data_IF_873787398243
#
_entry.id   IF_873787398243
#
_cell.length_a   1.000
_cell.length_b   1.000
_cell.length_c   1.000
_cell.angle_alpha   90.00
_cell.angle_beta   90.00
_cell.angle_gamma   90.00
#
_symmetry.space_group_name_H-M   'P 1'
#
loop_
_entity.id
_entity.type
_entity.pdbx_description
1 polymer ?
#
# COMPACT_ATOMS: atom_id res chain seq x y z
N UNK A 1 16.89 6.82 1.93
CA UNK A 1 16.61 6.68 0.75
C UNK A 1 15.54 5.67 0.63
N UNK A 2 15.99 4.45 1.34
CA UNK A 2 15.22 3.14 1.96
C UNK A 2 13.90 3.96 2.23
N UNK A 3 13.53 4.89 3.24
CA UNK A 3 12.61 4.85 3.96
C UNK A 3 11.67 5.85 2.88
N UNK A 4 12.09 6.36 2.14
CA UNK A 4 11.40 6.88 1.16
C UNK A 4 10.72 6.11 -0.27
N UNK A 5 11.78 5.22 -0.34
CA UNK A 5 11.08 3.97 -1.44
C UNK A 5 10.06 3.38 -0.96
N UNK A 6 9.71 2.85 0.58
CA UNK A 6 9.53 1.91 1.50
C UNK A 6 7.98 2.58 1.40
N UNK A 7 8.23 4.37 1.85
CA UNK A 7 6.69 5.24 1.60
C UNK A 7 5.93 5.12 0.12
N UNK A 8 6.49 5.22 -1.04
CA UNK A 8 6.24 5.69 -2.39
C UNK A 8 5.70 4.45 -2.77
N UNK A 9 6.18 3.01 -2.60
CA UNK A 9 5.68 1.48 -2.62
C UNK A 9 4.61 1.70 -1.90
N UNK A 10 4.50 1.54 -0.79
CA UNK A 10 3.08 1.23 0.23
C UNK A 10 2.12 2.43 -0.58
N UNK A 11 2.30 3.56 -0.65
CA UNK A 11 1.36 4.52 -1.46
C UNK A 11 0.63 4.21 -2.83
N UNK A 12 1.43 3.64 -3.38
CA UNK A 12 1.52 3.32 -4.69
C UNK A 12 0.34 1.87 -4.87
N UNK A 13 0.69 1.04 -4.18
CA UNK A 13 0.10 -0.19 -3.91
C UNK A 13 -1.36 0.36 -2.67
N UNK A 14 -1.43 0.85 -2.73
CA UNK A 14 -2.66 1.67 -1.62
C UNK A 14 -3.57 2.50 -2.62
N UNK A 15 -3.18 3.38 -4.05
CA UNK A 15 -3.57 4.12 -4.84
C UNK A 15 -4.10 2.87 -5.85
N UNK A 16 -3.30 1.79 -5.75
CA UNK A 16 -3.08 0.76 -6.91
C UNK A 16 -5.00 -0.52 -6.73
N UNK A 17 -4.70 -0.58 -5.65
CA UNK A 17 -5.69 -1.49 -4.85
C UNK A 17 -7.13 -0.59 -4.80
N UNK A 18 -7.61 1.06 -4.50
CA UNK A 18 -8.45 1.70 -4.61
C UNK A 18 -8.82 1.69 -6.16
N UNK A 19 -7.85 2.47 -6.68
CA UNK A 19 -8.49 2.28 -8.66
C UNK A 19 -8.76 0.39 -8.76
N UNK A 20 -8.48 -0.49 -8.43
CA UNK A 20 -9.31 -2.18 -8.89
C UNK A 20 -10.49 -1.93 -8.09
N UNK A 21 -10.73 -1.20 -6.55
CA UNK A 21 -12.68 -1.51 -5.86
C UNK A 21 -13.19 -0.76 -7.35
N UNK A 22 -12.89 0.50 -7.50
CA UNK A 22 -13.79 1.60 -8.18
C UNK A 22 -14.19 0.78 -9.65
N UNK A 23 -12.56 0.07 -9.83
CA UNK A 23 -12.80 -0.70 -11.74
C UNK A 23 -14.17 -1.59 -11.48
N UNK A 24 -13.60 -2.17 -10.12
CA UNK A 24 -15.01 -3.35 -10.07
C UNK A 24 -16.15 -3.04 -9.34
N UNK A 25 -15.97 -2.17 -8.90
CA UNK A 25 -17.71 -0.91 -8.73
C UNK A 25 -18.29 -1.19 -10.14
N UNK A 26 -17.43 -0.10 -11.22
CA UNK A 26 -18.17 0.41 -11.97
C UNK A 26 -18.53 -0.55 -13.47
N UNK A 27 -17.91 -1.84 -13.09
CA UNK A 27 -18.29 -3.35 -13.84
C UNK A 27 -19.40 -3.67 -13.44
N UNK A 28 -19.73 -3.51 -12.82
CA UNK A 28 -20.48 -4.41 -12.39
C UNK A 28 -21.06 -6.11 -12.23
N UNK A 29 -19.89 -6.37 -12.55
CA UNK A 29 -20.02 -7.87 -12.80
C UNK A 29 -19.74 -8.73 -11.55
N UNK A 30 -20.19 -10.06 -11.03
CA UNK A 30 -19.03 -10.95 -10.11
C UNK A 30 -17.62 -10.99 -10.53
N UNK A 31 -17.62 -10.30 -9.07
CA UNK A 31 -15.77 -9.82 -8.51
C UNK A 31 -15.20 -10.86 -8.75
N UNK A 32 -14.35 -11.18 -9.44
CA UNK A 32 -13.81 -12.38 -9.37
C UNK A 32 -12.53 -12.64 -8.34
N UNK A 33 -12.63 -13.94 -7.61
CA UNK A 33 -11.78 -14.71 -6.43
C UNK A 33 -10.13 -13.73 -6.53
N UNK A 34 -9.67 -13.63 -7.80
CA UNK A 34 -8.13 -13.34 -7.65
C UNK A 34 -8.31 -12.36 -7.24
N UNK A 35 -9.05 -10.78 -7.75
CA UNK A 35 -9.55 -9.33 -7.15
C UNK A 35 -9.50 -9.36 -5.96
N UNK A 36 -10.30 -10.07 -4.42
CA UNK A 36 -10.01 -10.17 -3.21
C UNK A 36 -8.56 -10.34 -2.91
N UNK A 37 -7.62 -11.49 -3.66
CA UNK A 37 -6.46 -11.84 -3.14
C UNK A 37 -5.81 -10.27 -3.52
N UNK A 38 -5.66 -10.03 -4.42
CA UNK A 38 -5.05 -8.49 -5.00
C UNK A 38 -5.16 -7.62 -3.89
N UNK A 39 -6.46 -7.55 -3.62
CA UNK A 39 -6.88 -6.06 -2.73
C UNK A 39 -6.00 -6.38 -1.29
N UNK A 40 -6.09 -7.32 -0.78
CA UNK A 40 -5.25 -7.97 0.44
C UNK A 40 -4.15 -7.96 0.65
N UNK A 41 -3.40 -8.21 -0.68
CA UNK A 41 -1.87 -7.90 -1.05
C UNK A 41 -1.33 -6.15 -1.40
N UNK A 42 -2.33 -5.81 -2.11
CA UNK A 42 -2.05 -4.38 -1.97
C UNK A 42 -2.01 -3.31 -0.74
N UNK A 43 -3.88 -3.29 -0.10
CA UNK A 43 -3.98 -3.13 1.32
C UNK A 43 -3.54 -3.42 2.05
N UNK A 44 -2.78 -4.96 2.42
CA UNK A 44 -2.02 -5.67 3.80
C UNK A 44 -0.39 -4.91 3.52
N UNK A 45 0.10 -5.42 1.84
CA UNK A 45 1.65 -5.27 1.74
C UNK A 45 1.75 -3.84 1.78
N UNK A 46 1.04 -2.79 0.88
CA UNK A 46 1.17 -1.06 1.04
C UNK A 46 0.93 -1.09 2.41
N UNK A 47 0.09 -0.96 3.26
CA UNK A 47 -0.24 -0.83 4.59
C UNK A 47 1.09 -1.05 5.53
N UNK A 48 1.47 -2.33 5.38
CA UNK A 48 2.89 -2.50 6.32
C UNK A 48 4.14 -1.90 5.48
N UNK A 49 4.42 -1.56 4.23
CA UNK A 49 5.56 -1.43 3.62
C UNK A 49 5.39 0.71 4.62
N UNK A 50 4.45 0.90 3.58
CA UNK A 50 3.98 2.41 4.44
C UNK A 50 4.58 2.96 6.05
N UNK A 51 3.61 1.58 6.74
CA UNK A 51 3.97 2.08 7.82
C UNK A 51 5.42 1.44 8.76
N UNK A 52 6.40 0.64 8.08
CA UNK A 52 7.74 0.64 7.98
C UNK A 52 8.39 1.98 7.54
N UNK A 53 8.35 2.24 6.37
CA UNK A 53 8.50 3.77 5.71
C UNK A 53 8.52 4.54 6.70
N UNK A 54 7.60 4.79 7.43
CA UNK A 54 7.36 5.74 8.14
C UNK A 54 8.11 5.69 9.85
N UNK A 55 7.93 4.67 10.21
CA UNK A 55 8.93 3.97 11.16
C UNK A 55 10.34 4.40 10.98
N UNK A 56 11.24 3.82 10.22
CA UNK A 56 12.38 4.43 9.93
C UNK A 56 12.79 6.20 9.26
N UNK A 57 11.42 6.56 8.66
CA UNK A 57 11.98 7.89 8.84
C UNK A 57 11.62 8.48 9.91
N UNK A 58 10.90 8.14 11.01
CA UNK A 58 11.23 8.80 12.46
C UNK A 58 12.47 8.03 13.46
N UNK A 59 12.70 7.04 13.07
CA UNK A 59 14.25 6.58 13.61
C UNK A 59 15.38 7.46 12.93
N UNK A 60 15.71 7.13 11.40
CA UNK A 60 16.23 9.07 11.12
C UNK A 60 16.45 9.75 11.53
N UNK A 61 15.30 10.20 11.92
CA UNK A 61 14.89 11.91 12.13
C UNK A 61 14.95 11.76 14.02
N UNK A 62 15.17 10.76 14.53
CA UNK A 62 15.89 10.78 16.01
C UNK A 62 17.25 11.59 16.09
N UNK A 63 17.84 12.43 16.36
CA UNK A 63 18.87 12.98 17.18
C UNK A 63 19.51 11.83 17.54
N UNK A 64 20.69 11.51 17.34
CA UNK A 64 21.54 10.48 18.25
C UNK A 64 22.30 11.57 19.12
N UNK A 65 21.02 11.24 20.31
CA UNK A 65 22.02 11.71 21.28
C UNK A 65 22.82 10.96 22.49
#
# INVERSE_FOLDING_TARGET
MIAYKRLVTGGLAFAAGIAMIVLATVRGGPIPAQLYLALLLFFGGGAWALRDGLRLRRELQRPQG
#
